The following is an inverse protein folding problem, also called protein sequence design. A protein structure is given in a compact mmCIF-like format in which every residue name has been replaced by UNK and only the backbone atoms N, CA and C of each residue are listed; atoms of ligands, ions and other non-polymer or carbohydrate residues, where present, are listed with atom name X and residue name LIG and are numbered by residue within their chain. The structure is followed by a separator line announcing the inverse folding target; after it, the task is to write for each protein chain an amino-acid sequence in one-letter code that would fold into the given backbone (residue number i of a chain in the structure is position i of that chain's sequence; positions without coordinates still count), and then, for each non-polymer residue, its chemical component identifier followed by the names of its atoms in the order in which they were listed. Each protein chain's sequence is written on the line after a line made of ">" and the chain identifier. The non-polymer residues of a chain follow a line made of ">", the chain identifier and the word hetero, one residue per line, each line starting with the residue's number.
data_IF_784102893727
#
_entry.id   IF_784102893727
#
_cell.length_a   1.000
_cell.length_b   1.000
_cell.length_c   1.000
_cell.angle_alpha   90.00
_cell.angle_beta   90.00
_cell.angle_gamma   90.00
#
_symmetry.space_group_name_H-M   'P 1'
#
loop_
_entity.id
_entity.type
_entity.pdbx_description
1 polymer ?
#
# COMPACT_ATOMS: atom_id res chain seq x y z
N UNK A 1 -18.83 -24.94 -33.37
CA UNK A 1 -17.65 -24.36 -32.68
C UNK A 1 -17.82 -23.04 -33.32
N UNK A 2 -18.07 -22.19 -32.64
CA UNK A 2 -18.11 -20.91 -33.28
C UNK A 2 -16.92 -20.16 -33.38
N UNK A 3 -17.20 -19.84 -35.15
CA UNK A 3 -15.44 -18.88 -35.79
C UNK A 3 -15.04 -18.07 -35.05
N UNK A 4 -15.67 -17.24 -34.12
CA UNK A 4 -15.57 -16.73 -33.08
C UNK A 4 -14.25 -17.00 -31.63
N UNK A 5 -15.31 -18.00 -31.18
CA UNK A 5 -14.28 -18.46 -30.38
C UNK A 5 -12.98 -19.16 -30.49
N UNK A 6 -12.98 -19.74 -32.29
CA UNK A 6 -11.59 -19.99 -32.37
C UNK A 6 -10.42 -19.45 -32.98
N UNK A 7 -11.20 -18.11 -33.46
CA UNK A 7 -10.62 -17.14 -33.93
C UNK A 7 -9.62 -16.39 -31.94
N UNK A 8 -10.29 -16.24 -30.97
CA UNK A 8 -10.48 -16.31 -29.77
C UNK A 8 -8.91 -16.85 -29.09
N UNK A 9 -8.95 -17.98 -29.32
CA UNK A 9 -8.35 -19.26 -29.00
C UNK A 9 -7.14 -19.22 -29.99
N UNK A 10 -7.07 -18.95 -31.12
CA UNK A 10 -5.75 -18.54 -31.61
C UNK A 10 -4.73 -17.42 -31.11
N UNK A 11 -5.81 -16.46 -30.88
CA UNK A 11 -5.10 -14.86 -30.25
C UNK A 11 -4.85 -15.21 -29.13
N UNK A 12 -5.05 -15.92 -28.19
CA UNK A 12 -4.61 -16.03 -26.95
C UNK A 12 -3.77 -17.14 -26.67
N UNK A 13 -3.67 -18.02 -27.64
CA UNK A 13 -2.33 -18.93 -27.80
C UNK A 13 -0.84 -18.28 -27.96
N UNK A 14 -1.09 -17.43 -29.27
CA UNK A 14 0.15 -16.72 -30.07
C UNK A 14 0.40 -15.79 -29.30
N UNK A 15 -0.29 -15.24 -27.51
CA UNK A 15 -0.03 -14.04 -27.02
C UNK A 15 0.61 -15.31 -25.85
N UNK A 16 -0.22 -16.02 -25.66
CA UNK A 16 0.59 -16.70 -24.50
C UNK A 16 2.52 -17.66 -24.73
N UNK A 17 2.40 -17.34 -25.55
CA UNK A 17 3.85 -17.46 -25.85
C UNK A 17 4.78 -17.02 -26.59
N UNK A 18 4.15 -15.56 -26.56
CA UNK A 18 5.33 -14.49 -27.11
C UNK A 18 5.89 -14.32 -26.19
N UNK A 19 7.21 -14.30 -26.59
CA UNK A 19 8.34 -14.08 -25.74
C UNK A 19 8.58 -13.04 -24.92
N UNK A 20 8.07 -11.84 -25.50
CA UNK A 20 7.94 -10.69 -24.74
C UNK A 20 6.59 -10.42 -23.72
N UNK A 21 6.02 -11.52 -23.64
CA UNK A 21 5.03 -11.50 -22.60
C UNK A 21 5.15 -12.02 -21.61
N UNK A 22 5.79 -13.40 -21.90
CA UNK A 22 6.25 -14.34 -20.76
C UNK A 22 7.58 -13.32 -20.14
N UNK A 23 8.58 -13.13 -20.58
CA UNK A 23 9.40 -12.02 -19.89
C UNK A 23 8.92 -11.75 -18.68
N UNK A 24 7.82 -10.23 -19.52
CA UNK A 24 7.21 -9.38 -18.26
C UNK A 24 6.87 -9.87 -17.37
N UNK A 25 6.07 -11.37 -17.84
CA UNK A 25 5.92 -11.76 -16.84
C UNK A 25 6.25 -12.88 -15.51
N UNK A 26 7.30 -13.14 -15.80
CA UNK A 26 8.12 -13.54 -14.96
C UNK A 26 8.90 -12.84 -14.57
N UNK A 27 9.32 -11.71 -14.98
CA UNK A 27 10.05 -10.37 -13.91
C UNK A 27 9.17 -10.20 -13.01
N UNK A 28 7.66 -10.07 -13.37
CA UNK A 28 6.76 -9.82 -12.41
C UNK A 28 6.67 -10.58 -11.47
N UNK A 29 6.43 -11.96 -11.59
CA UNK A 29 6.36 -12.93 -10.28
C UNK A 29 7.76 -12.87 -9.34
N UNK A 30 8.66 -12.59 -9.83
CA UNK A 30 9.52 -12.48 -9.57
C UNK A 30 9.79 -11.57 -8.60
N UNK A 31 9.61 -9.92 -8.38
CA UNK A 31 9.26 -8.83 -7.42
C UNK A 31 7.96 -9.50 -7.16
N UNK A 32 6.87 -9.72 -7.18
CA UNK A 32 6.04 -10.69 -6.53
C UNK A 32 6.58 -11.23 -5.20
N UNK A 33 7.58 -12.62 -5.56
CA UNK A 33 7.68 -13.11 -4.45
C UNK A 33 9.04 -12.67 -3.68
N UNK A 34 9.46 -11.36 -4.16
CA UNK A 34 10.38 -10.44 -3.17
C UNK A 34 9.69 -9.70 -2.41
N UNK A 35 8.49 -9.11 -2.91
CA UNK A 35 8.13 -8.16 -2.22
C UNK A 35 7.61 -8.85 -1.12
N UNK A 36 6.83 -10.17 -1.44
CA UNK A 36 6.51 -11.40 0.10
C UNK A 36 7.46 -10.78 1.21
N UNK A 37 8.78 -11.17 1.00
CA UNK A 37 9.24 -11.09 2.22
C UNK A 37 9.82 -10.19 2.78
N UNK A 38 10.33 -8.86 1.68
CA UNK A 38 10.25 -7.57 2.21
C UNK A 38 9.15 -7.04 2.63
N UNK A 39 8.06 -6.78 2.30
CA UNK A 39 6.44 -6.60 3.28
C UNK A 39 6.55 -7.17 4.36
N UNK A 40 6.43 -8.31 4.17
CA UNK A 40 6.85 -9.28 5.60
C UNK A 40 8.00 -8.80 6.68
N UNK A 41 9.17 -8.50 6.45
CA UNK A 41 10.42 -8.16 6.69
C UNK A 41 10.27 -6.75 7.74
N UNK A 42 9.25 -5.90 6.37
CA UNK A 42 9.08 -4.66 7.30
C UNK A 42 8.00 -4.04 8.10
N UNK A 43 7.04 -5.07 7.98
CA UNK A 43 6.33 -5.05 9.06
C UNK A 43 6.44 -5.55 10.29
N UNK A 44 7.69 -6.75 10.47
CA UNK A 44 7.98 -7.20 11.72
C UNK A 44 8.73 -6.46 12.70
N UNK A 45 9.79 -5.80 11.54
CA UNK A 45 10.91 -5.16 11.81
C UNK A 45 10.58 -3.70 11.96
N UNK A 46 10.01 -2.96 11.36
CA UNK A 46 9.82 -1.17 11.20
C UNK A 46 8.37 -1.05 11.79
N UNK A 47 6.89 -2.35 11.43
CA UNK A 47 5.79 -1.13 12.21
C UNK A 47 5.52 -1.62 13.65
N UNK A 48 5.97 -3.22 14.11
CA UNK A 48 5.53 -3.75 15.00
C UNK A 48 6.43 -2.92 16.21
N UNK A 49 7.64 -2.92 16.37
CA UNK A 49 8.48 -2.19 17.19
C UNK A 49 8.51 -0.65 17.18
N UNK A 50 8.00 -0.03 16.27
CA UNK A 50 7.84 1.64 16.49
C UNK A 50 7.05 1.92 17.77
N UNK A 51 7.19 2.82 17.56
CA UNK A 51 6.30 3.54 18.87
C UNK A 51 4.93 4.09 18.45
N UNK A 52 4.60 4.12 17.31
CA UNK A 52 3.93 4.55 16.86
C UNK A 52 2.12 4.05 17.63
N UNK A 53 1.47 4.77 17.62
CA UNK A 53 -0.57 4.12 17.96
C UNK A 53 -0.87 2.88 17.58
N UNK A 54 -1.22 2.20 18.52
CA UNK A 54 -1.85 0.64 17.87
C UNK A 54 -2.98 0.92 16.83
N UNK A 55 -3.85 1.77 16.82
CA UNK A 55 -4.48 2.26 15.60
C UNK A 55 -4.01 2.05 14.33
N UNK A 56 -2.97 3.07 14.16
CA UNK A 56 -1.74 3.55 12.93
C UNK A 56 -1.06 1.89 13.03
N UNK A 57 -0.48 1.32 13.72
CA UNK A 57 0.19 -0.03 13.20
C UNK A 57 -1.01 -0.72 12.61
N UNK A 58 -1.92 -1.21 13.35
CA UNK A 58 -2.83 -1.73 12.78
C UNK A 58 -3.34 -1.73 11.06
N UNK A 59 -3.60 -0.46 11.07
CA UNK A 59 -4.01 -0.22 10.02
C UNK A 59 -2.84 0.38 8.68
N UNK A 60 -2.23 0.15 9.20
CA UNK A 60 -0.22 -0.05 8.57
C UNK A 60 -0.08 -1.28 8.00
N UNK A 61 -0.25 -2.36 8.94
CA UNK A 61 -0.09 -3.84 8.95
C UNK A 61 -1.34 -4.20 7.93
N UNK A 62 -2.45 -3.92 7.80
CA UNK A 62 -3.76 -4.27 7.10
C UNK A 62 -3.12 -3.87 5.57
N UNK A 63 -2.47 -3.02 5.36
CA UNK A 63 -2.38 -1.79 3.84
C UNK A 63 -0.89 -3.22 3.35
N UNK A 64 -0.09 -3.22 4.15
CA UNK A 64 1.02 -4.22 3.85
C UNK A 64 0.97 -5.65 3.53
N UNK A 65 -0.27 -5.80 4.34
CA UNK A 65 -0.76 -7.24 4.46
C UNK A 65 -1.88 -7.23 3.02
N UNK A 66 -2.40 -6.44 2.57
CA UNK A 66 -2.77 -6.70 1.71
C UNK A 66 -2.30 -6.86 0.25
N UNK A 67 -1.02 -5.89 0.37
CA UNK A 67 -0.23 -5.99 -0.35
C UNK A 67 0.22 -7.68 -0.90
N UNK A 68 1.17 -7.91 0.67
CA UNK A 68 1.24 -9.35 0.42
C UNK A 68 0.43 -10.74 -0.09
N UNK A 69 -0.54 -10.48 0.16
CA UNK A 69 -2.03 -11.47 -0.30
C UNK A 69 -2.16 -10.76 -2.01
N UNK A 70 -1.97 -10.28 -2.17
CA UNK A 70 -1.69 -9.43 -3.82
C UNK A 70 -0.68 -10.30 -4.13
N UNK A 71 0.51 -10.34 -3.82
CA UNK A 71 1.70 -11.08 -4.27
C UNK A 71 1.76 -12.07 -4.27
N UNK A 72 0.93 -12.65 -3.40
CA UNK A 72 0.54 -14.57 -3.40
C UNK A 72 -0.40 -14.79 -4.87
N UNK A 73 -1.21 -13.63 -4.62
CA UNK A 73 -2.38 -14.34 -5.95
C UNK A 73 -1.62 -14.03 -7.19
N UNK A 74 -0.66 -13.40 -7.16
CA UNK A 74 -0.19 -12.99 -8.63
C UNK A 74 0.39 -13.70 -9.19
N UNK A 75 1.23 -14.37 -7.99
CA UNK A 75 1.84 -15.65 -8.22
C UNK A 75 1.16 -16.71 -9.14
N UNK A 76 0.01 -16.77 -7.61
CA UNK A 76 -0.70 -18.18 -8.37
C UNK A 76 -1.44 -17.88 -9.34
N UNK A 77 -1.52 -16.93 -10.01
CA UNK A 77 -2.27 -16.55 -11.47
C UNK A 77 -1.16 -17.20 -12.48
N UNK A 78 0.21 -16.63 -12.07
CA UNK A 78 0.99 -17.55 -12.86
C UNK A 78 1.20 -18.65 -13.23
N UNK A 79 1.55 -19.35 -11.83
CA UNK A 79 1.11 -21.04 -11.88
C UNK A 79 0.07 -21.80 -12.09
N UNK A 80 -0.70 -21.05 -12.58
CA UNK A 80 -1.84 -21.51 -12.96
C UNK A 80 -2.11 -21.59 -14.66
N UNK A 81 -1.10 -20.47 -15.15
CA UNK A 81 -0.61 -20.45 -16.45
C UNK A 81 0.20 -21.19 -16.78
N UNK A 82 1.14 -22.02 -15.87
CA UNK A 82 2.03 -22.94 -16.16
C UNK A 82 1.47 -23.90 -16.43
N UNK A 83 0.46 -24.50 -15.42
CA UNK A 83 -0.25 -25.51 -15.08
C UNK A 83 -1.01 -26.09 -16.96
N UNK A 84 -1.65 -25.16 -17.46
CA UNK A 84 -2.09 -25.19 -18.82
C UNK A 84 -0.95 -25.22 -20.06
N UNK A 85 0.03 -24.80 -19.91
CA UNK A 85 1.11 -24.64 -20.50
C UNK A 85 1.93 -26.44 -20.65
N UNK A 86 1.38 -27.32 -19.62
CA UNK A 86 1.56 -28.40 -19.02
C UNK A 86 1.25 -29.30 -19.76
N UNK A 87 -0.37 -29.14 -19.48
CA UNK A 87 -1.71 -29.57 -20.77
C UNK A 87 -2.13 -29.23 -21.55
N UNK A 88 -1.09 -28.49 -22.41
CA UNK A 88 -1.19 -28.09 -23.57
C UNK A 88 -1.17 -29.04 -25.21
N UNK A 89 -2.65 -29.26 -25.22
CA UNK A 89 -2.82 -30.06 -26.36
C UNK A 89 -3.51 -29.21 -27.77
N UNK A 90 -4.17 -28.53 -27.47
CA UNK A 90 -5.28 -27.71 -28.68
C UNK A 90 -4.78 -26.04 -28.12
N UNK A 91 -5.43 -24.80 -28.66
CA UNK A 91 -4.94 -23.46 -29.02
C UNK A 91 -5.57 -23.30 -27.64
N UNK A 92 -7.18 -23.59 -27.46
CA UNK A 92 -8.06 -23.72 -26.53
C UNK A 92 -7.88 -23.79 -25.08
N UNK A 93 -6.76 -24.85 -25.39
CA UNK A 93 -6.64 -25.40 -24.00
C UNK A 93 -5.46 -24.05 -22.80
N UNK A 94 -5.42 -23.34 -23.61
CA UNK A 94 -4.37 -22.38 -22.88
C UNK A 94 -5.06 -21.58 -21.67
N UNK A 95 -6.66 -21.77 -21.73
CA UNK A 95 -7.62 -21.02 -20.63
C UNK A 95 -7.67 -21.62 -19.82
N UNK A 96 -7.69 -20.32 -18.57
CA UNK A 96 -7.52 -20.83 -17.22
C UNK A 96 -8.90 -21.16 -16.49
N UNK A 97 -9.52 -22.20 -16.30
CA UNK A 97 -10.62 -23.03 -15.71
C UNK A 97 -10.96 -21.85 -15.04
N UNK A 98 -12.81 -22.12 -15.11
CA UNK A 98 -13.52 -20.99 -15.02
C UNK A 98 -13.39 -20.69 -12.90
N UNK A 99 -13.61 -21.36 -12.37
CA UNK A 99 -13.75 -21.69 -10.83
C UNK A 99 -12.15 -21.35 -10.16
N UNK A 100 -11.01 -21.46 -10.29
CA UNK A 100 -9.78 -20.78 -10.30
C UNK A 100 -9.72 -19.17 -10.39
N UNK A 101 -10.00 -19.06 -11.94
CA UNK A 101 -10.18 -17.76 -12.44
C UNK A 101 -10.82 -16.77 -11.71
N UNK A 102 -12.35 -17.62 -11.54
CA UNK A 102 -13.00 -16.47 -10.68
C UNK A 102 -12.63 -15.89 -8.94
N UNK A 103 -12.00 -17.11 -8.36
CA UNK A 103 -11.29 -17.10 -7.25
C UNK A 103 -10.06 -16.19 -6.97
N UNK A 104 -9.32 -16.13 -7.90
CA UNK A 104 -8.07 -15.62 -7.67
C UNK A 104 -7.98 -14.18 -8.12
N UNK A 105 -8.88 -13.99 -9.68
CA UNK A 105 -9.44 -12.78 -10.05
C UNK A 105 -9.82 -11.48 -8.84
N UNK A 106 -10.86 -12.33 -8.82
CA UNK A 106 -11.94 -11.62 -7.53
C UNK A 106 -11.05 -11.24 -6.14
N UNK A 107 -10.20 -12.26 -5.83
CA UNK A 107 -9.66 -11.96 -4.74
C UNK A 107 -8.39 -11.26 -4.71
N UNK A 108 -7.69 -10.64 -6.07
CA UNK A 108 -6.77 -9.83 -6.16
C UNK A 108 -7.55 -8.50 -6.28
N UNK A 109 -8.70 -8.63 -6.80
CA UNK A 109 -9.62 -7.15 -6.81
C UNK A 109 -9.41 -6.71 -5.34
N UNK A 110 -9.65 -7.40 -4.75
CA UNK A 110 -10.06 -7.18 -3.40
C UNK A 110 -8.95 -6.76 -2.67
N UNK A 111 -7.98 -7.50 -2.60
CA UNK A 111 -6.70 -6.69 -2.54
C UNK A 111 -5.94 -5.35 -2.95
N UNK A 112 -6.43 -4.78 -3.73
CA UNK A 112 -6.14 -3.57 -4.49
C UNK A 112 -7.00 -2.70 -3.57
N UNK A 113 -8.10 -3.02 -3.63
CA UNK A 113 -9.35 -2.26 -3.51
C UNK A 113 -9.06 -2.18 -1.50
N UNK A 114 -9.05 -3.14 -0.89
CA UNK A 114 -8.82 -3.24 0.76
C UNK A 114 -7.57 -2.27 0.63
N UNK A 115 -6.29 -1.97 0.17
CA UNK A 115 -5.24 -1.35 -0.14
C UNK A 115 -5.30 0.05 -0.20
N UNK A 116 -5.74 0.61 -1.50
CA UNK A 116 -6.61 1.81 -1.54
C UNK A 116 -7.55 2.30 -0.27
N UNK A 117 -8.71 1.73 0.17
CA UNK A 117 -9.58 2.54 1.07
C UNK A 117 -8.68 2.48 2.58
N UNK A 118 -7.76 1.30 2.91
CA UNK A 118 -7.17 1.55 4.04
C UNK A 118 -6.22 3.20 4.26
N UNK A 119 -5.73 3.45 3.11
CA UNK A 119 -4.87 4.40 2.77
C UNK A 119 -6.35 5.73 3.36
N UNK A 120 -7.04 6.13 2.82
CA UNK A 120 -8.26 6.88 3.54
C UNK A 120 -8.38 6.41 4.87
N UNK A 121 -8.17 5.55 5.43
CA UNK A 121 -8.65 5.26 6.88
C UNK A 121 -7.73 5.42 7.67
N UNK A 122 -6.06 5.48 7.04
CA UNK A 122 -5.18 6.28 7.67
C UNK A 122 -5.22 6.95 8.06
N UNK A 123 -5.88 8.26 6.71
CA UNK A 123 -6.22 9.75 6.82
C UNK A 123 -7.53 9.93 7.87
N UNK A 124 -8.20 9.84 7.98
CA UNK A 124 -9.19 9.64 8.94
C UNK A 124 -8.50 9.53 10.56
N UNK A 125 -7.79 8.36 10.43
CA UNK A 125 -7.75 8.39 11.89
C UNK A 125 -6.51 9.47 12.30
N UNK A 126 -5.59 9.52 11.13
CA UNK A 126 -4.50 11.03 11.96
C UNK A 126 -5.39 12.43 11.78
N UNK A 127 -6.75 12.67 11.31
CA UNK A 127 -7.43 13.05 11.86
C UNK A 127 -8.45 13.20 12.68
N UNK A 128 -8.75 12.27 13.60
CA UNK A 128 -9.30 12.11 14.96
C UNK A 128 -7.92 12.38 16.11
N UNK A 129 -5.97 11.69 15.62
CA UNK A 129 -5.14 11.96 16.47
C UNK A 129 -5.51 13.48 16.82
N UNK A 130 -5.31 14.11 15.66
CA UNK A 130 -4.84 15.51 15.45
C UNK A 130 -6.55 16.28 16.34
N UNK A 131 -7.76 15.95 16.16
CA UNK A 131 -8.76 16.47 16.86
C UNK A 131 -8.66 16.53 18.79
N UNK A 132 -7.77 15.02 18.75
CA UNK A 132 -8.26 14.76 20.12
C UNK A 132 -6.91 14.58 21.00
N UNK A 133 -5.82 15.61 21.11
CA UNK A 133 -4.30 15.71 21.23
C UNK A 133 -4.56 14.84 22.70
N UNK A 134 -5.22 15.36 23.87
CA UNK A 134 -5.15 15.15 25.19
C UNK A 134 -5.87 13.68 25.43
N UNK A 135 -6.81 13.26 24.66
CA UNK A 135 -7.60 11.71 24.97
C UNK A 135 -7.27 11.26 24.02
N UNK A 136 -6.65 11.14 23.08
CA UNK A 136 -6.05 9.99 22.18
C UNK A 136 -5.41 8.78 22.52
N UNK A 137 -4.55 9.15 23.19
CA UNK A 137 -3.78 7.99 24.29
C UNK A 137 -4.54 7.29 24.90
N UNK A 138 -5.10 7.41 25.86
CA UNK A 138 -6.20 7.15 26.78
C UNK A 138 -7.52 6.48 26.12
N UNK A 139 -8.00 7.04 25.52
CA UNK A 139 -9.29 6.25 24.37
C UNK A 139 -8.45 5.26 22.99
N UNK A 140 -7.58 4.48 23.61
CA UNK A 140 -7.64 2.99 22.44
C UNK A 140 -8.24 1.96 23.15
N UNK A 141 -9.87 2.19 22.75
CA UNK A 141 -10.92 1.29 22.39
C UNK A 141 -10.63 0.22 22.03
N UNK A 142 -11.13 -1.43 22.38
CA UNK A 142 -11.01 -2.27 21.25
C UNK A 142 -12.09 -2.07 20.78
N UNK A 143 -13.14 -1.45 20.69
CA UNK A 143 -14.20 -1.02 19.82
C UNK A 143 -13.76 -0.28 18.21
N UNK A 144 -13.14 0.50 18.44
CA UNK A 144 -12.44 1.11 17.37
C UNK A 144 -11.44 0.51 16.38
N UNK A 145 -10.31 -0.15 17.12
CA UNK A 145 -9.68 -1.31 16.76
C UNK A 145 -10.63 -1.90 15.26
N UNK A 146 -11.70 -2.68 15.96
CA UNK A 146 -12.93 -3.77 15.90
C UNK A 146 -13.56 -2.82 14.15
N UNK A 147 -14.00 -1.67 14.82
CA UNK A 147 -14.78 -0.89 13.82
C UNK A 147 -13.80 -0.54 12.31
N UNK A 148 -12.50 0.07 12.90
CA UNK A 148 -11.28 -0.11 11.38
C UNK A 148 -11.39 -1.29 10.61
N UNK A 149 -11.07 -2.60 11.40
CA UNK A 149 -11.10 -3.94 10.74
C UNK A 149 -12.69 -4.20 9.80
N UNK A 150 -13.52 -3.73 10.64
CA UNK A 150 -14.63 -4.16 9.55
C UNK A 150 -15.06 -3.44 8.21
N UNK A 151 -15.01 -1.75 8.84
CA UNK A 151 -15.10 -0.98 7.42
C UNK A 151 -14.14 -0.95 6.61
N UNK A 152 -13.09 -1.77 6.91
CA UNK A 152 -11.85 -1.70 6.13
C UNK A 152 -11.91 -3.07 4.99
N UNK A 153 -12.45 -3.94 5.51
CA UNK A 153 -13.05 -4.57 4.69
C UNK A 153 -14.53 -5.27 3.84
N UNK A 154 -15.34 -4.26 4.81
CA UNK A 154 -16.37 -4.83 4.17
C UNK A 154 -17.00 -3.67 3.47
N UNK A 155 -16.32 -2.50 3.34
CA UNK A 155 -16.60 -1.45 2.51
C UNK A 155 -16.23 -2.00 1.30
N UNK A 156 -14.41 -2.46 1.01
CA UNK A 156 -14.17 -2.64 -0.27
C UNK A 156 -14.72 -3.99 -0.93
N UNK A 157 -15.29 -5.07 -0.31
CA UNK A 157 -16.19 -6.21 -0.71
C UNK A 157 -17.12 -5.94 -1.44
N UNK A 158 -17.81 -4.61 -0.27
CA UNK A 158 -19.45 -4.29 -0.73
C UNK A 158 -19.39 -3.71 -2.30
N UNK A 159 -17.93 -2.68 -2.36
CA UNK A 159 -18.18 -2.11 -3.80
C UNK A 159 -18.10 -3.25 -4.87
N UNK A 160 -16.90 -4.12 -4.52
CA UNK A 160 -16.53 -5.19 -5.60
C UNK A 160 -17.90 -5.74 -5.76
N UNK A 161 -18.38 -6.24 -4.75
CA UNK A 161 -19.59 -6.83 -5.23
C UNK A 161 -20.82 -6.25 -6.26
N UNK A 162 -20.85 -5.05 -6.03
CA UNK A 162 -21.95 -3.89 -6.93
C UNK A 162 -20.88 -3.71 -8.92
N UNK A 163 -19.70 -3.52 -8.83
CA UNK A 163 -18.42 -3.58 -9.88
C UNK A 163 -18.91 -5.28 -10.71
N UNK A 164 -19.20 -6.55 -9.77
CA UNK A 164 -18.70 -7.31 -10.53
C UNK A 164 -19.98 -8.08 -10.70
N UNK A 165 -21.49 -8.11 -10.88
CA UNK A 165 -22.68 -8.25 -10.94
C UNK A 165 -22.76 -8.56 -12.04
N UNK A 166 -22.49 -8.17 -13.39
CA UNK A 166 -22.62 -8.76 -14.69
C UNK A 166 -21.77 -8.95 -14.91
N UNK A 167 -20.47 -10.10 -14.07
CA UNK A 167 -18.94 -10.39 -14.43
C UNK A 167 -19.39 -11.75 -15.49
N UNK A 168 -18.72 -11.71 -16.74
CA UNK A 168 -18.66 -12.89 -17.31
C UNK A 168 -17.44 -14.01 -16.81
N UNK A 169 -17.65 -14.84 -16.48
CA UNK A 169 -16.20 -15.47 -16.11
C UNK A 169 -15.62 -16.78 -17.17
N UNK A 170 -17.19 -16.95 -17.73
CA UNK A 170 -16.99 -17.82 -18.95
C UNK A 170 -16.05 -17.38 -19.95
N UNK A 171 -15.34 -16.09 -20.56
CA UNK A 171 -14.88 -15.80 -21.43
C UNK A 171 -13.73 -16.50 -21.40
N UNK A 172 -13.05 -16.77 -22.68
CA UNK A 172 -11.62 -17.31 -22.86
C UNK A 172 -10.44 -16.42 -22.00
N UNK A 173 -9.68 -16.46 -21.21
CA UNK A 173 -8.47 -15.91 -20.45
C UNK A 173 -7.47 -16.81 -20.31
N UNK A 174 -6.13 -15.90 -20.72
CA UNK A 174 -4.90 -16.76 -20.45
C UNK A 174 -4.59 -16.65 -18.98
N UNK A 175 -5.01 -15.41 -18.10
CA UNK A 175 -3.97 -15.25 -16.72
C UNK A 175 -5.54 -14.39 -15.76
N UNK A 176 -6.04 -14.78 -14.52
CA UNK A 176 -6.51 -14.49 -13.90
C UNK A 176 -6.41 -13.05 -13.58
N UNK A 177 -5.16 -11.85 -13.85
CA UNK A 177 -4.89 -10.63 -13.84
C UNK A 177 -6.22 -9.61 -14.62
N UNK A 178 -6.60 -10.51 -15.66
CA UNK A 178 -7.47 -9.32 -17.04
C UNK A 178 -8.38 -9.38 -16.19
N UNK A 179 -9.75 -8.61 -16.18
CA UNK A 179 -10.69 -8.28 -16.08
C UNK A 179 -11.96 -9.27 -16.47
N UNK A 180 -12.83 -9.91 -15.77
CA UNK A 180 -13.83 -10.54 -16.97
C UNK A 180 -14.56 -9.57 -17.98
N UNK A 181 -15.12 -9.89 -18.81
CA UNK A 181 -15.82 -9.48 -20.26
C UNK A 181 -17.16 -8.38 -19.37
N UNK A 182 -17.43 -7.50 -19.70
CA UNK A 182 -19.00 -7.06 -18.55
C UNK A 182 -18.58 -6.01 -17.60
N UNK A 183 -17.35 -6.27 -16.74
CA UNK A 183 -16.93 -5.35 -15.48
C UNK A 183 -16.24 -4.39 -15.78
N UNK A 184 -15.38 -3.76 -16.73
CA UNK A 184 -14.75 -2.90 -17.67
C UNK A 184 -14.96 -1.53 -17.24
N UNK A 185 -16.48 -1.59 -17.24
CA UNK A 185 -16.56 0.33 -17.41
C UNK A 185 -16.96 0.09 -15.58
N UNK A 186 -18.22 -0.25 -14.58
CA UNK A 186 -17.73 -0.38 -13.42
C UNK A 186 -17.05 -0.39 -12.77
N UNK A 187 -15.78 -1.03 -13.21
CA UNK A 187 -14.45 -1.44 -12.75
C UNK A 187 -13.89 0.32 -12.85
N UNK A 188 -13.78 0.97 -13.95
CA UNK A 188 -13.01 1.88 -13.92
C UNK A 188 -14.16 3.05 -13.04
N UNK A 189 -15.34 3.00 -13.07
CA UNK A 189 -16.21 4.10 -12.45
C UNK A 189 -15.27 4.13 -10.65
N UNK A 190 -15.03 2.61 -10.00
CA UNK A 190 -14.05 2.74 -8.91
C UNK A 190 -13.23 3.45 -8.76
N UNK A 191 -12.17 2.82 -10.38
CA UNK A 191 -10.67 3.19 -10.03
C UNK A 191 -10.64 5.21 -10.01
N UNK A 192 -11.55 5.67 -10.73
CA UNK A 192 -11.64 7.36 -10.86
C UNK A 192 -12.25 7.55 -9.27
N UNK A 193 -12.82 6.95 -9.11
CA UNK A 193 -13.83 7.43 -7.48
C UNK A 193 -12.28 7.26 -6.05
N UNK A 194 -11.73 6.07 -6.04
CA UNK A 194 -10.79 6.08 -5.49
C UNK A 194 -9.42 6.79 -5.86
N UNK A 195 -9.22 7.19 -7.04
CA UNK A 195 -8.43 8.01 -7.26
C UNK A 195 -9.00 9.83 -6.59
N UNK A 196 -10.17 10.14 -6.80
CA UNK A 196 -10.39 11.54 -6.61
C UNK A 196 -10.51 11.37 -4.68
N UNK A 197 -10.68 10.35 -4.15
CA UNK A 197 -10.80 10.26 -2.51
C UNK A 197 -9.06 9.99 -2.35
N UNK A 198 -8.35 9.51 -3.14
CA UNK A 198 -6.63 9.81 -3.15
C UNK A 198 -6.60 11.50 -3.33
N UNK A 199 -7.13 12.20 -3.78
CA UNK A 199 -6.37 13.47 -4.24
C UNK A 199 -6.99 14.48 -2.79
N UNK A 200 -7.87 13.82 -2.31
CA UNK A 200 -9.28 14.70 -1.61
C UNK A 200 -8.00 14.36 0.18
N UNK A 201 -8.05 13.20 0.60
CA UNK A 201 -6.88 12.36 0.78
C UNK A 201 -5.47 13.10 1.34
N UNK A 202 -4.84 13.68 0.48
CA UNK A 202 -3.81 14.27 0.25
C UNK A 202 -4.10 15.70 0.77
N UNK A 203 -5.08 16.39 0.76
CA UNK A 203 -5.44 17.65 0.97
C UNK A 203 -5.72 17.60 2.49
N UNK A 204 -6.23 16.46 2.82
CA UNK A 204 -6.36 16.80 4.48
C UNK A 204 -5.08 16.63 5.08
N UNK A 205 -4.50 15.54 4.66
CA UNK A 205 -3.11 15.28 5.16
C UNK A 205 -2.07 16.21 5.61
N UNK A 206 -2.01 17.75 3.93
CA UNK A 206 -1.54 18.45 4.03
C UNK A 206 -1.51 19.67 5.23
N UNK A 207 -3.15 19.84 5.30
CA UNK A 207 -4.04 20.73 6.36
C UNK A 207 -3.86 19.96 7.77
N UNK A 208 -3.86 18.66 8.00
CA UNK A 208 -3.23 18.11 9.15
C UNK A 208 -2.24 18.28 9.66
N UNK A 209 -1.31 18.11 8.52
CA UNK A 209 0.16 18.08 8.81
C UNK A 209 0.73 19.82 9.29
N UNK A 210 -0.07 21.13 8.86
CA UNK A 210 0.25 22.49 8.81
C UNK A 210 -0.92 22.53 9.72
N UNK A 211 -1.67 21.84 10.65
CA UNK A 211 -2.42 22.44 11.89
C UNK A 211 -1.69 21.74 12.96
N UNK A 212 -0.64 20.46 12.51
CA UNK A 212 0.44 20.30 13.47
C UNK A 212 1.45 21.03 13.59
N UNK A 213 1.96 21.41 13.23
CA UNK A 213 3.39 22.18 12.92
C UNK A 213 2.73 23.73 13.54
N UNK A 214 2.14 24.23 13.23
CA UNK A 214 1.04 25.18 14.11
C UNK A 214 1.01 24.97 15.90
N UNK A 215 0.92 23.97 16.36
CA UNK A 215 0.51 23.90 17.27
C UNK A 215 1.78 23.38 17.66
N UNK A 216 3.02 22.73 17.14
CA UNK A 216 4.23 22.33 17.61
C UNK A 216 5.04 23.49 18.26
N UNK A 217 4.68 24.33 17.20
CA UNK A 217 5.53 25.93 17.96
C UNK A 217 4.70 26.51 19.39
N UNK A 218 3.57 26.05 20.35
CA UNK A 218 2.71 26.74 20.97
C UNK A 218 3.59 25.99 22.56
N UNK A 219 3.88 26.86 23.38
CA UNK A 219 4.57 26.65 24.98
C UNK A 219 3.65 25.55 25.62
N UNK A 220 2.25 25.94 25.59
CA UNK A 220 1.75 25.35 26.48
C UNK A 220 1.18 23.73 26.75
N UNK A 221 1.85 23.36 25.46
CA UNK A 221 2.13 22.08 25.58
C UNK A 221 2.28 20.94 26.20
N UNK A 222 1.32 19.85 27.11
CA UNK A 222 1.64 18.98 27.88
C UNK A 222 2.68 17.87 27.58
N UNK A 223 3.96 17.36 27.78
CA UNK A 223 4.73 16.36 27.45
C UNK A 223 4.18 15.28 26.84
N UNK A 224 3.14 14.83 26.76
CA UNK A 224 2.55 13.91 26.08
C UNK A 224 2.15 14.30 25.02
N UNK A 225 1.37 15.12 24.55
CA UNK A 225 0.45 16.59 23.75
C UNK A 225 1.59 16.34 23.20
N UNK A 226 3.25 17.10 22.86
CA UNK A 226 4.13 17.07 22.64
C UNK A 226 4.25 15.97 21.73
N UNK A 227 4.63 14.90 22.04
CA UNK A 227 4.65 13.68 21.27
C UNK A 227 3.87 13.32 20.49
N UNK A 228 2.95 13.37 20.54
CA UNK A 228 1.63 13.14 19.79
C UNK A 228 1.73 14.20 18.84
N UNK A 229 1.88 14.88 19.04
CA UNK A 229 1.98 16.58 17.75
C UNK A 229 3.06 15.72 16.58
N UNK A 230 4.29 15.26 17.25
CA UNK A 230 5.58 15.19 16.59
C UNK A 230 5.27 13.86 15.93
N UNK A 231 4.88 13.30 16.63
CA UNK A 231 3.83 11.54 15.93
C UNK A 231 3.10 11.33 14.74
N UNK A 232 2.55 12.56 15.06
CA UNK A 232 1.62 13.04 14.08
C UNK A 232 2.19 13.51 12.55
N UNK A 233 3.19 15.00 12.80
CA UNK A 233 3.70 15.58 11.81
C UNK A 233 4.47 13.97 10.97
N UNK A 234 4.97 13.54 11.75
CA UNK A 234 6.16 12.38 11.17
C UNK A 234 5.07 11.51 10.33
N UNK A 235 4.00 10.92 10.59
CA UNK A 235 3.55 9.97 10.42
C UNK A 235 2.64 10.22 9.13
N UNK A 236 1.99 11.31 9.40
CA UNK A 236 1.51 11.97 8.45
C UNK A 236 2.15 12.64 7.35
N UNK A 237 3.73 12.74 7.18
CA UNK A 237 4.38 12.75 6.46
C UNK A 237 4.87 11.84 5.49
N UNK A 238 5.05 10.66 6.49
CA UNK A 238 5.11 9.15 5.79
C UNK A 238 3.85 8.42 5.03
N UNK A 239 2.69 9.03 5.45
CA UNK A 239 1.22 8.80 4.59
C UNK A 239 1.47 9.39 3.41
N UNK A 240 1.96 10.88 3.49
CA UNK A 240 1.49 11.57 1.95
C UNK A 240 2.51 11.23 1.31
N UNK A 241 3.83 10.34 1.56
CA UNK A 241 4.54 9.98 0.15
C UNK A 241 3.77 8.55 0.24
N UNK A 242 3.88 7.81 0.61
CA UNK A 242 3.06 6.49 0.15
C UNK A 242 1.97 6.61 -0.69
N UNK A 243 0.95 7.97 -0.19
CA UNK A 243 0.08 8.27 -1.65
C UNK A 243 0.24 8.58 -2.25
N UNK A 244 1.15 9.59 -2.51
CA UNK A 244 2.11 10.48 -3.55
C UNK A 244 2.45 9.27 -4.77
N UNK A 245 3.06 8.30 -4.56
CA UNK A 245 3.68 7.35 -5.49
C UNK A 245 2.10 6.22 -5.49
N UNK A 246 1.50 5.90 -4.77
CA UNK A 246 0.57 5.23 -5.60
C UNK A 246 -0.40 5.76 -6.32
N UNK A 247 -0.51 7.53 -6.00
CA UNK A 247 -1.33 8.32 -7.19
C UNK A 247 -0.51 8.14 -8.52
N UNK A 248 0.88 8.68 -8.28
CA UNK A 248 1.48 8.68 -9.29
C UNK A 248 1.85 6.97 -10.28
N UNK A 249 1.85 6.23 -9.45
CA UNK A 249 1.40 5.00 -10.07
C UNK A 249 0.25 4.65 -10.76
N UNK A 250 -0.85 4.73 -10.30
CA UNK A 250 -2.57 5.04 -10.92
C UNK A 250 -2.50 5.90 -12.31
N UNK A 251 -2.18 7.04 -11.84
CA UNK A 251 -2.45 7.60 -13.06
C UNK A 251 -1.38 7.21 -14.27
N UNK A 252 -0.31 6.55 -14.41
CA UNK A 252 0.58 5.90 -15.26
C UNK A 252 -0.31 4.77 -16.04
N UNK A 253 -1.29 3.92 -14.91
CA UNK A 253 -2.09 3.21 -14.93
C UNK A 253 -2.93 3.30 -16.02
N UNK A 254 -3.87 4.45 -15.24
CA UNK A 254 -5.17 4.81 -16.31
C UNK A 254 -4.74 5.57 -17.26
N UNK A 255 -3.55 6.58 -17.51
CA UNK A 255 -3.32 7.03 -18.94
C UNK A 255 -2.48 5.54 -19.78
N UNK A 256 -2.08 5.07 -19.39
CA UNK A 256 -1.40 4.22 -20.66
C UNK A 256 -2.43 3.03 -20.97
N UNK A 257 -2.91 2.42 -20.05
CA UNK A 257 -4.41 1.95 -20.76
C UNK A 257 -4.99 2.96 -21.22
N UNK A 258 -5.44 4.02 -21.25
CA UNK A 258 -6.37 4.43 -21.94
C UNK A 258 -5.89 4.98 -23.07
N UNK A 259 -4.80 5.33 -23.22
CA UNK A 259 -4.55 5.61 -24.53
C UNK A 259 -3.88 3.65 -25.62
N UNK A 260 -3.64 2.80 -24.77
CA UNK A 260 -3.48 1.61 -25.46
C UNK A 260 -4.78 1.60 -26.00
N UNK A 261 -6.13 2.15 -25.11
CA UNK A 261 -7.59 1.69 -25.90
C UNK A 261 -8.04 1.92 -26.74
N UNK A 262 -7.87 3.77 -26.73
CA UNK A 262 -8.56 4.63 -27.49
C UNK A 262 -8.31 5.39 -28.87
N UNK A 263 -6.71 4.91 -28.75
CA UNK A 263 -5.75 5.23 -29.80
C UNK A 263 -5.45 3.94 -30.67
N UNK A 264 -5.57 3.67 -31.83
CA UNK A 264 -5.25 2.34 -32.80
C UNK A 264 -3.75 2.93 -33.17
N UNK A 265 -2.69 2.51 -32.31
CA UNK A 265 -1.24 2.51 -32.80
C UNK A 265 -0.93 1.53 -33.89
N UNK A 266 -0.65 1.89 -34.97
CA UNK A 266 -0.25 1.38 -36.39
C UNK A 266 0.60 -0.08 -35.76
N UNK A 267 1.53 -0.19 -34.91
CA UNK A 267 2.54 -1.04 -34.69
C UNK A 267 2.02 -1.85 -33.69
N UNK A 268 0.30 -1.94 -33.10
CA UNK A 268 -0.03 -2.77 -32.94
C UNK A 268 -1.28 -3.49 -33.82
N UNK A 269 -1.93 -2.84 -34.35
CA UNK A 269 -2.98 -2.97 -35.59
C UNK A 269 -2.73 -5.02 -35.75
N UNK A 270 -1.72 -5.10 -36.42
CA UNK A 270 -1.53 -6.42 -36.56
C UNK A 270 -0.62 -7.26 -35.90
N UNK A 271 -0.22 -6.87 -34.00
CA UNK A 271 0.35 -7.25 -33.30
C UNK A 271 -0.44 -7.29 -32.23
N UNK A 272 -1.55 -8.21 -31.63
CA UNK A 272 -2.05 -8.31 -30.96
C UNK A 272 -1.20 -8.63 -29.27
N UNK A 273 -0.36 -9.57 -30.01
CA UNK A 273 0.62 -10.17 -28.46
C UNK A 273 1.25 -9.08 -27.45
N UNK A 274 2.25 -8.33 -28.92
CA UNK A 274 2.99 -6.97 -28.92
C UNK A 274 1.87 -6.02 -27.52
N UNK A 275 0.49 -5.97 -28.33
CA UNK A 275 -0.67 -5.05 -27.42
C UNK A 275 -1.02 -5.87 -26.02
N UNK A 276 -0.97 -7.19 -26.27
CA UNK A 276 -1.35 -7.67 -24.89
C UNK A 276 0.07 -7.37 -23.60
N UNK A 277 1.56 -7.56 -24.51
CA UNK A 277 2.29 -7.27 -23.67
C UNK A 277 2.60 -5.52 -23.13
N UNK A 278 2.40 -4.99 -24.07
CA UNK A 278 2.68 -3.63 -23.61
C UNK A 278 1.68 -3.21 -22.37
N UNK A 279 0.27 -4.02 -22.17
CA UNK A 279 -0.68 -3.70 -21.16
C UNK A 279 -0.59 -4.32 -19.66
N UNK A 280 0.42 -5.74 -20.14
CA UNK A 280 1.37 -6.03 -19.16
C UNK A 280 2.17 -5.48 -18.42
N UNK A 281 2.81 -4.45 -19.01
CA UNK A 281 4.22 -3.68 -18.54
C UNK A 281 3.58 -2.29 -17.88
N UNK A 282 2.43 -2.01 -18.30
CA UNK A 282 1.37 -0.58 -17.84
C UNK A 282 0.89 -1.20 -16.47
N UNK A 283 0.33 -2.76 -16.42
CA UNK A 283 0.26 -3.47 -14.95
C UNK A 283 1.43 -2.80 -13.93
N UNK A 284 1.87 -1.99 -13.39
CA UNK A 284 3.37 -1.45 -11.81
C UNK A 284 2.56 -2.10 -10.91
N UNK A 285 1.78 -2.73 -10.32
CA UNK A 285 0.80 -3.23 -9.03
C UNK A 285 2.36 -4.09 -8.46
N UNK A 286 2.74 -5.05 -9.08
CA UNK A 286 3.71 -6.06 -8.54
C UNK A 286 5.47 -5.27 -8.43
N UNK A 287 5.60 -4.25 -9.22
CA UNK A 287 6.66 -3.40 -8.99
C UNK A 287 6.74 -2.59 -7.49
N UNK A 288 5.32 -1.84 -7.96
CA UNK A 288 5.12 -1.14 -6.25
C UNK A 288 5.16 -1.78 -4.97
N UNK A 289 4.50 -3.01 -5.18
CA UNK A 289 4.31 -3.94 -4.05
C UNK A 289 5.80 -3.98 -3.43
N UNK A 290 6.90 -4.49 -4.65
CA UNK A 290 8.07 -4.46 -4.00
C UNK A 290 8.93 -3.14 -3.56
N UNK A 291 8.95 -2.24 -4.17
CA UNK A 291 9.34 -0.85 -3.78
C UNK A 291 9.04 -0.38 -2.89
N UNK A 292 7.50 -0.40 -2.11
CA UNK A 292 6.86 0.07 -1.27
C UNK A 292 7.65 -0.17 -0.02
N UNK A 293 7.59 -1.23 0.46
CA UNK A 293 8.32 -1.51 2.08
C UNK A 293 9.65 -0.90 2.19
N UNK A 294 10.60 -1.11 0.75
CA UNK A 294 11.73 -0.56 0.63
C UNK A 294 11.86 1.22 0.53
N UNK A 295 11.36 1.50 0.39
CA UNK A 295 10.50 3.27 -0.03
C UNK A 295 10.47 3.94 2.10
N UNK A 296 9.52 2.30 2.59
CA UNK A 296 8.70 2.83 3.82
C UNK A 296 9.99 2.63 4.65
N UNK A 297 10.75 1.55 4.75
CA UNK A 297 12.08 1.11 5.71
C UNK A 297 12.64 2.61 5.49
N UNK A 298 13.22 3.36 4.37
CA UNK A 298 13.86 4.31 4.16
C UNK A 298 13.51 5.59 5.19
N UNK A 299 12.45 5.81 5.00
CA UNK A 299 11.59 6.87 5.77
C UNK A 299 11.09 6.47 7.38
N UNK A 300 10.87 5.63 7.34
CA UNK A 300 10.96 5.38 9.13
C UNK A 300 12.43 5.17 9.95
N UNK A 301 13.57 4.52 8.96
CA UNK A 301 14.65 4.67 9.43
C UNK A 301 15.21 5.86 9.73
N UNK A 302 15.46 7.19 8.89
CA UNK A 302 15.74 8.02 8.96
C UNK A 302 14.76 9.12 10.06
N UNK A 303 13.42 8.75 10.23
CA UNK A 303 12.67 9.16 11.19
C UNK A 303 13.06 8.53 12.79
N UNK A 304 13.35 7.64 12.57
CA UNK A 304 14.53 7.18 13.93
C UNK A 304 15.69 7.59 14.17
N UNK A 305 16.39 7.78 13.03
CA UNK A 305 17.65 8.70 13.39
C UNK A 305 17.55 10.07 13.69
N UNK A 306 16.75 10.55 13.03
CA UNK A 306 16.14 12.17 13.79
C UNK A 306 15.48 12.21 14.95
N UNK A 307 15.15 11.39 15.24
CA UNK A 307 14.83 11.31 17.03
C UNK A 307 15.66 10.72 18.01
N UNK A 308 16.71 10.03 17.36
CA UNK A 308 17.44 10.00 18.09
C UNK A 308 18.73 11.05 18.59
N UNK A 309 19.23 11.54 17.38
CA UNK A 309 19.67 12.43 17.07
C UNK A 309 19.11 13.95 18.01
N UNK A 310 17.58 13.85 18.20
CA UNK A 310 17.26 15.21 18.83
C UNK A 310 17.30 14.77 20.29
N UNK A 311 17.14 13.68 20.70
CA UNK A 311 17.20 13.24 21.81
C UNK A 311 18.87 13.21 22.60
N UNK A 312 19.68 12.77 21.64
CA UNK A 312 21.67 12.93 22.35
C UNK A 312 21.25 14.62 22.13
N UNK A 313 20.93 15.14 21.28
CA UNK A 313 21.07 17.08 21.80
C UNK A 313 20.59 17.63 23.27
N UNK A 314 18.88 16.88 22.98
CA UNK A 314 18.33 17.44 24.81
C UNK A 314 18.99 16.87 26.04
N UNK A 315 19.73 15.35 25.95
CA UNK A 315 20.71 15.74 26.77
C UNK A 315 21.91 15.96 27.10
N UNK A 316 22.32 16.57 25.73
CA UNK A 316 23.69 17.17 25.94
C UNK A 316 23.40 18.81 26.52
N UNK A 317 21.99 19.28 25.97
CA UNK A 317 21.67 20.71 26.58
C UNK A 317 21.57 20.43 28.00
N UNK A 318 20.80 19.07 28.63
CA UNK A 318 20.69 19.42 30.10
C UNK A 318 22.21 18.51 30.66
N UNK A 319 23.02 18.43 30.05
CA UNK A 319 24.64 18.39 31.18
C UNK A 319 25.66 19.36 31.02
N UNK A 320 25.06 20.10 29.53
CA UNK A 320 26.20 21.62 29.57
C UNK A 320 25.44 23.01 29.89
N UNK A 321 24.03 22.90 30.41
CA UNK A 321 23.62 24.24 31.09
C UNK A 321 23.37 24.26 32.32
N UNK A 322 22.43 25.63 32.77
CA UNK A 322 22.54 26.20 34.34
C UNK A 322 21.93 24.64 34.76
N UNK A 323 20.82 23.81 34.50
CA UNK A 323 20.29 22.32 34.54
C UNK A 323 21.79 21.47 35.46
N UNK A 324 22.25 21.41 34.15
CA UNK A 324 23.97 20.74 34.18
C UNK A 324 24.92 21.08 35.26
N UNK A 325 24.95 22.19 35.12
CA UNK A 325 25.37 22.89 36.50
C UNK A 325 24.83 22.98 37.94
N UNK A 326 23.40 23.04 37.89
CA UNK A 326 22.93 22.50 39.52
C UNK A 326 23.21 20.96 39.52
N UNK A 327 22.71 20.53 38.48
CA UNK A 327 22.92 18.79 39.18
C UNK A 327 24.58 18.59 39.48
N UNK A 328 25.45 19.09 38.68
CA UNK A 328 26.74 18.83 39.08
C UNK A 328 26.89 19.24 40.16
N UNK A 329 26.32 20.89 40.97
CA UNK A 329 26.78 21.73 42.16
C UNK A 329 25.82 20.60 42.89
N UNK A 330 24.98 20.02 43.05
CA UNK A 330 23.99 19.52 43.99
C UNK A 330 24.76 17.96 44.23
N UNK A 331 25.76 17.30 42.99
CA UNK A 331 26.38 16.39 43.91
C UNK A 331 27.77 16.30 44.35
N UNK A 332 28.44 17.82 44.00
CA UNK A 332 29.89 18.13 44.42
C UNK A 332 28.77 18.06 46.15
N UNK A 333 27.76 19.00 46.35
CA UNK A 333 27.53 19.18 47.51
C UNK A 333 26.75 18.02 48.94
N UNK A 334 26.30 16.82 48.05
CA UNK A 334 26.41 15.90 48.38
C UNK A 334 27.28 14.82 48.74
N UNK A 335 28.71 14.94 48.29
CA UNK A 335 29.64 14.53 48.32
C UNK A 335 30.67 15.25 49.54
N UNK A 336 30.61 16.31 49.68
CA UNK A 336 30.70 17.14 50.05
C UNK A 336 30.42 17.04 51.86
N UNK A 337 29.19 17.00 51.80
CA UNK A 337 28.43 16.53 53.06
C UNK A 337 28.89 15.19 53.64
N UNK A 338 28.64 13.98 52.98
CA UNK A 338 29.22 12.77 52.84
C UNK A 338 30.53 12.38 53.71
N UNK A 339 31.54 13.16 52.97
CA UNK A 339 33.14 13.74 53.43
C UNK A 339 32.81 14.23 54.91
N UNK A 340 32.69 15.08 55.00
CA UNK A 340 32.64 16.52 56.38
C UNK A 340 31.55 16.41 57.22
N UNK A 341 30.63 15.30 56.92
CA UNK A 341 29.69 15.32 58.28
C UNK A 341 29.13 13.59 58.58
N UNK A 342 30.50 13.48 58.65
CA UNK A 342 30.55 11.57 59.56
C UNK A 342 31.80 11.60 60.34
#
# INVERSE_FOLDING_TARGET
>A
MDRELFEICQENSSTAFAVGYQLVYLIYVVLSVTSVFTCSYFIKTFIWKSTFHPNFKLLLTMYFSAAIFHSILFTASYLMMIERFLDYQTECDIHVSVVPYMIVHSSIAICLFCGMLTQVFMVIERLFATIKIESYEHNTSFKHILAYLFFCIVLPVSLLVWAYQDADYKSPVITAISPPKGVEFRLNILYIFCFLLAILALILLQVVRYVNKRRESRIEISLSGRFQIVENIDTTTFISSILIINMIISVIYIVGIFSLRNFEFDVFINNRAGLSTVKLVFYLHPLFSFLMPLISSYHLSKMRERRLKRRDHLLAIKTKGREGSDAYNQLLHDQWQQHFLK
#
